data_IF_794012823179
#
_entry.id   IF_794012823179
#
_cell.length_a   1.000
_cell.length_b   1.000
_cell.length_c   1.000
_cell.angle_alpha   90.00
_cell.angle_beta   90.00
_cell.angle_gamma   90.00
#
_symmetry.space_group_name_H-M   'P 1'
#
loop_
_entity.id
_entity.type
_entity.pdbx_description
1 polymer ?
#
# COMPACT_ATOMS: atom_id res chain seq x y z
N UNK A 1 12.75 -70.88 3.06
CA UNK A 1 13.32 -71.36 4.41
C UNK A 1 13.10 -69.77 5.11
N UNK A 2 12.19 -70.49 6.80
CA UNK A 2 11.85 -69.34 7.07
C UNK A 2 13.63 -68.91 8.12
N UNK A 3 14.05 -67.88 8.83
CA UNK A 3 14.98 -67.86 9.51
C UNK A 3 14.29 -67.16 10.12
N UNK A 4 14.34 -67.38 11.70
CA UNK A 4 13.67 -66.82 12.99
C UNK A 4 14.83 -65.83 13.72
N UNK A 5 14.17 -64.91 13.57
CA UNK A 5 14.88 -63.29 14.23
C UNK A 5 14.70 -63.74 15.89
N UNK A 6 16.16 -64.21 16.56
CA UNK A 6 15.52 -64.14 17.84
C UNK A 6 15.75 -62.69 18.29
N UNK A 7 14.97 -62.57 19.56
CA UNK A 7 14.53 -61.36 19.99
C UNK A 7 15.92 -60.93 21.33
N UNK A 8 16.73 -59.93 21.08
CA UNK A 8 17.64 -59.96 22.12
C UNK A 8 17.10 -58.89 23.11
N UNK A 9 17.19 -58.97 24.11
CA UNK A 9 16.32 -58.35 25.32
C UNK A 9 17.82 -56.92 25.54
N UNK A 10 18.40 -56.83 24.98
CA UNK A 10 19.93 -55.69 24.93
C UNK A 10 18.99 -54.83 24.37
N UNK A 11 18.53 -54.70 23.17
CA UNK A 11 17.94 -53.60 22.36
C UNK A 11 16.77 -52.97 23.05
N UNK A 12 16.12 -53.65 24.17
CA UNK A 12 14.80 -52.63 24.76
C UNK A 12 15.31 -51.80 25.52
N UNK A 13 16.45 -51.76 26.75
CA UNK A 13 16.66 -50.61 27.74
C UNK A 13 17.56 -49.67 26.89
N UNK A 14 18.50 -49.46 25.19
CA UNK A 14 18.44 -48.40 24.72
C UNK A 14 17.36 -47.32 24.20
N UNK A 15 16.06 -47.60 23.60
CA UNK A 15 15.23 -47.33 23.10
C UNK A 15 14.53 -46.64 24.13
N UNK A 16 14.36 -46.95 25.82
CA UNK A 16 13.97 -46.19 26.43
C UNK A 16 14.76 -44.63 27.26
N UNK A 17 15.74 -45.17 26.85
CA UNK A 17 16.81 -43.98 27.47
C UNK A 17 17.14 -43.19 26.47
N UNK A 18 16.99 -43.36 25.28
CA UNK A 18 16.72 -42.37 23.51
C UNK A 18 15.04 -41.72 23.95
N UNK A 19 14.07 -42.23 23.92
CA UNK A 19 12.86 -41.43 24.35
C UNK A 19 12.67 -40.51 25.39
N UNK A 20 13.47 -40.92 26.73
CA UNK A 20 13.23 -40.03 28.04
C UNK A 20 14.02 -38.23 27.82
N UNK A 21 15.32 -38.37 26.41
CA UNK A 21 15.90 -37.19 26.27
C UNK A 21 15.63 -37.02 25.37
N UNK A 22 14.39 -37.21 24.58
CA UNK A 22 13.59 -36.16 23.91
C UNK A 22 12.60 -35.77 23.93
N UNK A 23 12.04 -36.32 24.96
CA UNK A 23 10.74 -35.31 25.66
C UNK A 23 11.64 -34.18 26.78
N UNK A 24 12.56 -34.18 27.64
CA UNK A 24 12.95 -33.37 27.87
C UNK A 24 13.87 -32.07 27.13
N UNK A 25 14.06 -32.44 25.84
CA UNK A 25 14.74 -31.50 24.77
C UNK A 25 13.34 -30.73 24.10
N UNK A 26 12.44 -31.38 24.10
CA UNK A 26 10.52 -31.21 23.59
C UNK A 26 10.26 -30.04 24.56
N UNK A 27 10.23 -30.09 26.08
CA UNK A 27 9.67 -29.08 26.78
C UNK A 27 10.88 -27.84 27.21
N UNK A 28 12.11 -28.05 26.92
CA UNK A 28 12.48 -26.55 26.75
C UNK A 28 12.84 -25.88 25.59
N UNK A 29 11.98 -26.35 24.64
CA UNK A 29 12.13 -25.14 23.26
C UNK A 29 10.86 -24.86 23.28
N UNK A 30 9.55 -24.76 24.02
CA UNK A 30 8.75 -23.80 24.18
C UNK A 30 9.30 -22.49 24.66
N UNK A 31 10.41 -22.00 24.48
CA UNK A 31 10.37 -20.49 24.67
C UNK A 31 9.35 -19.94 23.42
N UNK A 32 8.74 -19.47 24.51
CA UNK A 32 7.50 -18.39 24.16
C UNK A 32 7.85 -18.02 22.94
N UNK A 33 7.21 -18.15 21.60
CA UNK A 33 6.23 -17.66 20.35
C UNK A 33 6.34 -16.14 20.89
N UNK A 34 6.59 -15.67 21.56
CA UNK A 34 5.48 -13.97 21.83
C UNK A 34 4.87 -13.76 20.64
N UNK A 35 3.51 -13.74 20.57
CA UNK A 35 3.18 -13.23 19.61
C UNK A 35 3.37 -11.80 19.88
N UNK A 36 4.07 -11.46 18.92
CA UNK A 36 4.27 -9.88 18.85
C UNK A 36 2.71 -9.01 19.28
N UNK A 37 2.37 -8.81 19.98
CA UNK A 37 1.41 -7.57 20.97
C UNK A 37 0.91 -7.00 19.15
N UNK A 38 0.26 -7.36 18.09
CA UNK A 38 0.04 -6.56 17.28
C UNK A 38 -0.43 -5.10 17.73
N UNK A 39 0.02 -3.89 17.43
CA UNK A 39 -0.04 -2.36 17.73
C UNK A 39 -1.82 -2.27 16.91
N UNK A 40 -2.47 -1.75 17.99
CA UNK A 40 -3.45 -1.71 17.97
C UNK A 40 -3.79 -0.25 17.17
N UNK A 41 -4.98 -1.32 16.13
CA UNK A 41 -5.51 -0.18 15.17
C UNK A 41 -6.66 0.41 15.25
N UNK A 42 -6.31 2.12 15.74
CA UNK A 42 -7.86 3.06 15.85
C UNK A 42 -8.41 3.44 14.93
N UNK A 43 -9.88 3.29 14.71
CA UNK A 43 -10.97 3.31 13.73
C UNK A 43 -11.02 5.19 13.72
N UNK A 44 -11.12 5.76 13.06
CA UNK A 44 -11.26 7.54 13.34
C UNK A 44 -12.38 8.26 11.67
N UNK A 45 -12.89 8.87 12.12
CA UNK A 45 -13.72 9.68 10.53
C UNK A 45 -12.62 11.01 10.99
N UNK A 46 -12.12 11.70 9.59
CA UNK A 46 -11.58 12.80 9.22
C UNK A 46 -12.58 14.14 9.40
N UNK A 47 -11.98 15.34 9.07
CA UNK A 47 -12.98 15.93 8.94
C UNK A 47 -13.69 16.24 7.80
N UNK A 48 -13.14 15.45 6.74
CA UNK A 48 -13.76 15.37 5.15
C UNK A 48 -15.17 14.79 5.56
N UNK A 49 -15.36 13.72 6.59
CA UNK A 49 -16.41 12.51 6.76
C UNK A 49 -15.24 11.35 5.91
N UNK A 50 -14.27 11.23 5.69
CA UNK A 50 -13.86 10.16 5.05
C UNK A 50 -13.01 9.34 6.41
N UNK A 51 -13.36 7.68 6.12
CA UNK A 51 -12.81 6.73 7.60
C UNK A 51 -12.01 6.75 6.89
N UNK A 52 -10.53 6.83 8.19
CA UNK A 52 -9.63 6.16 8.38
C UNK A 52 -9.15 5.37 9.49
N UNK A 53 -7.63 4.35 9.43
CA UNK A 53 -7.13 3.83 10.34
C UNK A 53 -6.20 4.02 10.72
N UNK A 54 -5.25 3.75 11.92
CA UNK A 54 -4.31 4.81 12.52
C UNK A 54 -3.91 3.44 13.16
N UNK A 55 -2.41 3.04 13.17
CA UNK A 55 -1.26 2.89 13.84
C UNK A 55 -0.24 3.67 14.80
N UNK A 56 -0.64 4.09 15.82
CA UNK A 56 -0.01 5.06 16.35
C UNK A 56 1.53 4.20 17.35
N UNK A 57 2.51 4.54 16.96
CA UNK A 57 3.82 3.84 18.04
C UNK A 57 3.82 4.73 19.10
N UNK A 58 3.85 5.81 19.01
CA UNK A 58 3.89 7.32 20.43
C UNK A 58 4.96 7.74 19.29
N UNK A 59 5.88 7.44 18.49
CA UNK A 59 6.93 7.95 17.78
C UNK A 59 6.60 8.92 16.92
N UNK A 60 7.49 9.92 16.96
CA UNK A 60 7.32 11.22 16.08
C UNK A 60 7.49 11.06 13.99
N UNK A 61 7.87 9.76 13.52
CA UNK A 61 7.73 9.64 12.20
C UNK A 61 6.29 8.73 12.29
N UNK A 62 5.72 9.21 10.81
CA UNK A 62 4.43 9.00 10.46
C UNK A 62 4.46 9.06 8.94
N UNK A 63 3.69 7.67 8.42
CA UNK A 63 3.35 7.88 6.65
C UNK A 63 2.23 8.21 6.35
N UNK A 64 1.52 9.08 5.52
CA UNK A 64 0.44 8.76 5.01
C UNK A 64 0.28 7.90 3.80
N UNK A 65 -0.40 7.10 4.02
CA UNK A 65 -1.06 6.24 2.88
C UNK A 65 -2.08 6.18 2.02
N UNK A 66 -2.02 6.89 0.59
CA UNK A 66 -3.14 6.80 -0.09
C UNK A 66 -3.45 5.25 -1.15
N UNK A 67 -5.01 4.66 -1.28
CA UNK A 67 -5.16 3.34 -2.21
C UNK A 67 -4.97 4.26 -3.43
N UNK A 68 -5.09 3.00 -4.47
CA UNK A 68 -5.72 3.12 -6.11
C UNK A 68 -6.77 3.68 -6.34
N UNK A 69 -6.98 3.56 -7.15
CA UNK A 69 -8.35 4.10 -8.15
C UNK A 69 -9.20 2.49 -7.68
N UNK A 70 -10.43 3.01 -6.74
CA UNK A 70 -11.81 1.96 -6.88
C UNK A 70 -11.17 1.44 -5.64
N UNK A 71 -9.88 1.17 -4.96
CA UNK A 71 -9.30 0.80 -3.69
C UNK A 71 -10.04 1.32 -2.67
N UNK A 72 -9.80 0.34 -1.11
CA UNK A 72 -10.03 0.17 0.08
C UNK A 72 -8.64 0.93 0.71
N UNK A 73 -9.08 0.73 1.77
CA UNK A 73 -7.55 1.51 2.88
C UNK A 73 -7.15 0.38 2.79
N UNK A 74 -7.74 -0.44 3.29
CA UNK A 74 -6.65 -1.39 3.23
C UNK A 74 -5.69 -2.40 2.24
N UNK A 75 -5.91 -1.41 0.92
CA UNK A 75 -5.35 -1.70 -0.62
C UNK A 75 -5.94 -3.39 -0.76
N UNK A 76 -5.07 -3.93 -2.27
CA UNK A 76 -5.45 -4.81 -2.87
C UNK A 76 -4.37 -5.66 -2.05
N UNK A 77 -5.30 -7.00 -1.42
CA UNK A 77 -4.20 -8.32 -1.21
C UNK A 77 -4.16 -7.27 0.49
N UNK A 78 -4.46 -6.59 0.82
CA UNK A 78 -3.84 -5.89 2.26
C UNK A 78 -2.69 -5.18 2.50
N UNK A 79 -2.22 -5.04 1.12
CA UNK A 79 -1.03 -4.63 1.06
C UNK A 79 -0.39 -3.03 1.87
N UNK A 80 -1.56 -2.44 2.33
CA UNK A 80 -1.38 -1.48 3.20
C UNK A 80 -2.09 -1.50 4.56
N UNK A 81 -2.82 -2.73 4.95
CA UNK A 81 -2.51 -2.91 6.17
C UNK A 81 -1.34 -3.84 6.86
N UNK A 82 -0.83 -4.71 5.33
CA UNK A 82 0.47 -5.42 6.09
C UNK A 82 1.99 -3.83 5.91
N UNK A 83 1.68 -3.09 5.35
CA UNK A 83 2.81 -1.92 5.37
C UNK A 83 2.71 -1.29 6.88
N UNK A 84 1.56 -0.89 6.83
CA UNK A 84 1.35 -0.09 8.55
C UNK A 84 1.63 -1.22 9.31
N UNK A 85 1.49 -2.71 9.62
CA UNK A 85 2.35 -3.37 10.43
C UNK A 85 3.65 -3.36 10.30
N UNK A 86 4.65 -3.55 9.04
CA UNK A 86 5.75 -3.36 8.77
C UNK A 86 6.22 -2.12 9.38
N UNK A 87 5.97 -1.62 9.10
CA UNK A 87 6.22 0.11 9.47
C UNK A 87 5.96 0.31 11.16
N UNK A 88 5.15 0.13 11.59
CA UNK A 88 5.00 -0.16 13.04
C UNK A 88 5.98 -1.37 13.99
N UNK A 89 6.73 -2.26 13.46
CA UNK A 89 7.85 -2.71 14.03
C UNK A 89 9.09 -2.08 13.99
N UNK A 90 9.12 -0.75 13.03
CA UNK A 90 10.16 -0.45 13.05
C UNK A 90 9.88 1.15 14.03
N UNK A 91 8.81 1.32 14.93
CA UNK A 91 8.90 2.77 15.39
C UNK A 91 8.23 3.65 14.51
N UNK A 92 7.43 3.54 12.81
CA UNK A 92 6.87 4.68 12.23
C UNK A 92 5.32 4.33 11.92
N UNK A 93 4.74 5.22 12.84
CA UNK A 93 3.23 5.45 12.52
C UNK A 93 2.90 5.64 11.21
N UNK A 94 1.28 5.05 11.22
CA UNK A 94 0.77 5.33 9.74
C UNK A 94 -0.56 5.85 9.95
N UNK A 95 -1.05 6.22 8.86
CA UNK A 95 -2.48 6.75 8.44
C UNK A 95 -2.95 6.36 7.45
N UNK A 96 -4.00 5.51 6.84
CA UNK A 96 -4.56 5.00 5.85
C UNK A 96 -5.85 5.42 5.71
N UNK A 97 -6.40 6.18 4.76
CA UNK A 97 -7.74 6.89 4.52
C UNK A 97 -8.28 5.95 3.17
N UNK A 98 -9.86 5.63 3.72
CA UNK A 98 -10.97 5.57 2.69
C UNK A 98 -11.38 7.15 2.11
N UNK A 99 -10.74 6.82 0.51
CA UNK A 99 -11.19 7.79 -0.39
C UNK A 99 -12.74 7.77 -0.23
N UNK A 100 -13.76 8.81 0.01
CA UNK A 100 -15.02 8.90 0.20
C UNK A 100 -15.55 8.59 -1.67
N UNK A 101 -16.48 8.09 -2.04
CA UNK A 101 -16.74 7.97 -3.51
C UNK A 101 -16.14 6.97 -4.09
N UNK A 102 -15.57 6.14 -3.16
CA UNK A 102 -14.53 4.85 -4.55
C UNK A 102 -14.99 3.45 -3.75
N UNK A 103 -14.27 2.80 -3.07
CA UNK A 103 -14.61 1.34 -2.82
C UNK A 103 -15.47 0.98 -1.89
N UNK A 104 -15.94 1.92 -1.28
CA UNK A 104 -17.27 1.51 0.36
C UNK A 104 -17.92 1.89 -0.63
N UNK A 105 -18.32 3.22 -1.60
CA UNK A 105 -19.75 3.04 -2.67
C UNK A 105 -19.65 1.73 -3.27
N UNK A 106 -18.74 1.00 -3.83
CA UNK A 106 -19.09 -0.33 -4.69
C UNK A 106 -19.34 -0.93 -3.65
N UNK A 107 -18.89 -1.36 -2.64
CA UNK A 107 -19.38 -2.22 -1.44
C UNK A 107 -21.22 -2.27 -1.29
N UNK A 108 -21.70 -0.77 -1.43
CA UNK A 108 -22.76 -0.66 -1.31
C UNK A 108 -23.45 -0.09 -3.04
N UNK A 109 -23.18 -1.05 -3.44
CA UNK A 109 -23.68 -0.94 -5.01
C UNK A 109 -24.25 0.35 -5.49
N UNK A 110 -23.27 1.70 -4.91
CA UNK A 110 -23.56 3.11 -5.63
C UNK A 110 -22.36 3.18 -6.66
N UNK A 111 -22.19 4.00 -7.82
CA UNK A 111 -20.85 4.17 -8.77
C UNK A 111 -20.19 5.23 -7.79
N UNK A 112 -18.42 5.21 -8.95
CA UNK A 112 -17.86 5.92 -8.07
C UNK A 112 -17.75 7.05 -8.76
N UNK A 113 -17.65 7.83 -7.21
CA UNK A 113 -18.14 9.39 -7.84
C UNK A 113 -17.11 10.52 -7.24
N UNK A 114 -16.16 9.75 -6.62
CA UNK A 114 -15.01 10.88 -6.38
C UNK A 114 -14.44 11.58 -7.05
N UNK A 115 -13.64 12.72 -7.20
CA UNK A 115 -12.89 13.62 -8.06
C UNK A 115 -11.56 13.39 -7.66
N UNK A 116 -10.65 13.94 -8.37
CA UNK A 116 -9.32 14.19 -8.18
C UNK A 116 -9.16 14.80 -6.95
N UNK A 117 -9.60 16.24 -6.89
CA UNK A 117 -9.54 17.23 -6.34
C UNK A 117 -10.13 16.54 -4.60
N UNK A 118 -11.37 15.80 -4.61
CA UNK A 118 -12.07 15.10 -3.39
C UNK A 118 -11.01 14.53 -3.14
N UNK A 119 -10.38 13.88 -3.80
CA UNK A 119 -8.90 12.14 -3.65
C UNK A 119 -8.18 12.96 -2.86
N UNK A 120 -8.07 14.25 -3.31
CA UNK A 120 -6.55 15.01 -2.62
C UNK A 120 -6.94 16.08 -0.98
N UNK A 121 -8.53 15.97 -1.35
CA UNK A 121 -9.55 16.41 -0.05
C UNK A 121 -9.09 15.97 1.09
N UNK A 122 -9.34 14.37 0.91
CA UNK A 122 -9.29 13.49 1.61
C UNK A 122 -7.71 13.25 2.46
N UNK A 123 -7.27 12.93 1.32
CA UNK A 123 -5.51 12.66 1.71
C UNK A 123 -4.92 13.83 3.11
N UNK A 124 -5.45 15.01 2.60
CA UNK A 124 -5.21 16.59 3.16
C UNK A 124 -5.58 16.39 4.53
N UNK A 125 -6.54 15.98 4.84
CA UNK A 125 -7.17 15.73 5.96
C UNK A 125 -6.47 14.11 6.65
N UNK A 126 -5.79 13.69 6.40
CA UNK A 126 -5.10 12.66 7.04
C UNK A 126 -3.82 13.16 7.34
N UNK A 127 -3.32 13.82 6.24
CA UNK A 127 -1.95 14.48 6.39
C UNK A 127 -2.61 15.59 7.87
N UNK A 128 -3.23 16.69 7.56
CA UNK A 128 -3.93 17.47 8.87
C UNK A 128 -4.05 16.65 10.38
N UNK A 129 -4.67 15.68 10.23
CA UNK A 129 -4.73 14.92 11.56
C UNK A 129 -3.49 14.44 12.14
N UNK A 130 -2.75 14.28 11.27
CA UNK A 130 -1.11 13.88 11.87
C UNK A 130 -0.65 14.99 12.30
N UNK A 131 -0.52 16.05 11.94
CA UNK A 131 0.23 17.37 12.33
C UNK A 131 -0.95 17.89 13.33
N UNK A 132 -1.86 17.67 13.60
CA UNK A 132 -2.75 17.62 14.82
C UNK A 132 -2.38 16.92 16.23
N UNK A 133 -2.71 15.77 15.89
CA UNK A 133 -1.92 14.70 16.76
C UNK A 133 -0.95 14.79 17.04
N UNK A 134 0.28 15.13 16.56
CA UNK A 134 1.56 15.01 16.48
C UNK A 134 2.41 16.09 16.04
N UNK A 135 2.40 17.31 16.19
CA UNK A 135 2.72 18.74 15.52
C UNK A 135 4.17 18.61 15.42
N UNK A 136 5.09 18.19 15.76
CA UNK A 136 6.08 17.51 15.15
C UNK A 136 6.75 16.66 14.73
N UNK A 137 5.94 15.91 14.16
CA UNK A 137 5.47 14.81 13.17
C UNK A 137 6.86 14.69 12.06
N UNK A 138 7.94 13.85 11.79
CA UNK A 138 8.38 13.94 10.72
C UNK A 138 7.93 12.83 9.26
N UNK A 139 7.32 13.63 8.48
CA UNK A 139 5.94 12.82 7.48
C UNK A 139 6.54 12.44 6.11
N UNK A 140 6.39 11.07 5.81
CA UNK A 140 6.32 10.02 4.50
C UNK A 140 4.82 10.37 3.55
N UNK A 141 5.13 10.05 2.67
CA UNK A 141 3.84 9.85 1.47
C UNK A 141 3.89 8.41 0.93
N UNK A 142 2.82 7.79 1.14
CA UNK A 142 3.01 6.64 0.37
C UNK A 142 1.56 6.27 -0.63
N UNK A 143 1.78 6.50 -1.96
CA UNK A 143 0.23 6.67 -2.97
C UNK A 143 1.08 5.31 -3.78
N UNK A 144 0.13 4.34 -4.35
CA UNK A 144 -0.23 3.17 -4.69
C UNK A 144 -1.12 3.71 -6.09
N UNK A 145 -0.74 3.68 -7.41
CA UNK A 145 -1.54 3.60 -8.41
C UNK A 145 -2.19 5.01 -8.21
N UNK A 146 -3.00 5.25 -8.29
CA UNK A 146 -4.17 6.15 -8.54
C UNK A 146 -4.04 7.36 -6.88
N UNK A 147 -3.19 6.75 -6.29
CA UNK A 147 -2.70 7.02 -5.38
C UNK A 147 -1.35 8.10 -5.04
N UNK A 148 -0.23 7.53 -6.69
CA UNK A 148 0.88 8.18 -6.76
C UNK A 148 0.34 9.87 -7.27
N UNK A 149 -0.29 10.06 -8.38
CA UNK A 149 -0.58 11.45 -8.79
C UNK A 149 -1.15 12.54 -7.41
N UNK A 150 -2.18 11.80 -6.60
CA UNK A 150 -2.46 12.44 -5.84
C UNK A 150 -1.76 12.99 -4.16
N UNK A 151 -0.90 11.78 -3.93
CA UNK A 151 0.24 11.94 -3.05
C UNK A 151 1.43 13.04 -3.82
N UNK A 152 1.55 13.27 -4.79
CA UNK A 152 2.34 14.29 -5.93
C UNK A 152 1.82 15.33 -5.39
N UNK A 153 0.53 16.00 -6.19
CA UNK A 153 -0.27 17.00 -5.52
C UNK A 153 -0.19 17.56 -4.47
N UNK A 154 -0.16 16.94 -3.23
CA UNK A 154 -0.33 16.77 -2.13
C UNK A 154 1.13 17.80 -1.78
N UNK A 155 2.00 17.43 -2.13
CA UNK A 155 3.32 18.67 -2.26
C UNK A 155 3.00 19.58 -2.57
N UNK A 156 2.34 20.12 -2.85
CA UNK A 156 2.30 21.00 -4.08
C UNK A 156 1.63 21.96 -3.40
N UNK A 157 0.62 21.89 -2.09
CA UNK A 157 0.00 22.42 -1.10
C UNK A 157 1.22 23.32 0.24
N UNK A 158 0.55 24.17 0.30
CA UNK A 158 2.05 24.93 1.07
C UNK A 158 1.90 24.78 2.65
N UNK A 159 0.72 24.18 3.00
CA UNK A 159 0.74 23.49 4.72
C UNK A 159 1.38 22.21 4.47
N UNK A 160 1.54 21.31 3.65
CA UNK A 160 2.35 20.32 3.41
C UNK A 160 3.97 19.95 3.19
N UNK A 161 4.76 19.20 4.17
CA UNK A 161 5.59 19.28 4.17
C UNK A 161 6.30 17.95 4.65
N UNK A 162 6.05 16.95 3.55
CA UNK A 162 6.55 15.77 3.64
C UNK A 162 8.09 15.54 2.93
N UNK A 163 8.88 14.69 4.01
CA UNK A 163 10.27 14.92 3.93
C UNK A 163 10.72 13.20 3.02
N UNK A 164 10.01 12.36 2.86
CA UNK A 164 9.82 11.05 2.25
C UNK A 164 8.93 10.87 1.24
N UNK A 165 8.73 9.99 0.42
CA UNK A 165 7.82 9.61 -0.80
C UNK A 165 8.08 8.10 -0.78
N UNK A 166 7.33 7.48 -1.27
CA UNK A 166 7.21 6.19 -2.21
C UNK A 166 6.01 5.80 -2.95
N UNK A 167 6.43 6.00 -4.40
CA UNK A 167 5.25 5.98 -5.13
C UNK A 167 5.41 4.18 -5.90
N UNK A 168 4.12 3.44 -5.92
CA UNK A 168 4.41 2.52 -6.20
C UNK A 168 3.41 2.27 -6.96
N UNK A 169 3.65 1.70 -8.65
CA UNK A 169 2.81 1.51 -9.70
C UNK A 169 2.23 2.64 -9.67
N UNK A 170 3.45 4.35 -9.59
CA UNK A 170 2.57 5.31 -9.91
C UNK A 170 1.70 5.77 -11.23
N UNK A 171 0.10 6.17 -11.42
CA UNK A 171 0.23 7.30 -12.33
C UNK A 171 0.56 8.43 -12.22
N UNK A 172 0.52 9.11 -13.36
CA UNK A 172 1.59 10.12 -13.70
C UNK A 172 0.85 11.53 -13.64
N UNK A 173 -0.24 10.75 -14.51
CA UNK A 173 -1.94 12.05 -14.24
C UNK A 173 -3.08 11.12 -13.88
N UNK A 174 -3.66 11.84 -13.64
CA UNK A 174 -5.37 11.04 -13.26
C UNK A 174 -5.72 10.39 -14.59
N UNK A 175 -5.71 11.05 -15.52
CA UNK A 175 -6.23 10.24 -16.89
C UNK A 175 -5.64 8.93 -17.61
N UNK A 176 -4.27 8.33 -16.86
CA UNK A 176 -3.45 7.74 -17.11
C UNK A 176 -4.75 6.24 -16.61
N UNK A 177 -5.33 6.63 -15.99
CA UNK A 177 -6.12 5.88 -15.33
C UNK A 177 -7.51 5.02 -16.18
N UNK A 178 -7.59 5.89 -17.10
CA UNK A 178 -8.35 6.03 -18.05
C UNK A 178 -8.40 5.90 -19.62
N UNK A 179 -7.14 5.36 -19.48
CA UNK A 179 -6.40 4.70 -20.87
C UNK A 179 -6.89 3.11 -21.30
N UNK A 180 -6.91 3.12 -22.30
CA UNK A 180 -7.62 1.60 -23.11
C UNK A 180 -8.86 1.64 -23.47
N UNK A 181 -9.02 0.69 -24.61
CA UNK A 181 -10.17 0.42 -25.10
C UNK A 181 -11.52 0.19 -24.67
N UNK A 182 -11.16 -0.57 -23.67
CA UNK A 182 -12.30 -1.81 -22.68
C UNK A 182 -13.14 -0.91 -21.85
N UNK A 183 -12.55 0.62 -21.28
CA UNK A 183 -12.81 1.63 -20.97
C UNK A 183 -12.98 3.02 -22.08
N UNK A 184 -13.27 3.14 -22.86
CA UNK A 184 -13.94 4.38 -23.65
C UNK A 184 -14.80 4.14 -23.38
N UNK A 185 -15.44 3.04 -23.83
CA UNK A 185 -17.58 2.95 -23.69
C UNK A 185 -18.23 3.49 -23.03
N UNK A 186 -17.47 2.88 -21.36
CA UNK A 186 -17.83 3.45 -20.19
C UNK A 186 -17.98 5.07 -19.61
N UNK A 187 -16.58 5.36 -20.36
CA UNK A 187 -16.57 7.03 -20.55
C UNK A 187 -17.37 7.45 -20.81
N UNK A 188 -17.64 7.53 -22.29
CA UNK A 188 -18.41 8.07 -23.31
C UNK A 188 -19.97 7.79 -22.68
N UNK A 189 -20.52 6.84 -22.21
CA UNK A 189 -21.70 6.75 -21.59
C UNK A 189 -21.85 7.20 -20.30
N UNK A 190 -20.83 7.61 -19.48
CA UNK A 190 -20.87 8.47 -18.42
C UNK A 190 -20.73 9.27 -18.74
N UNK A 191 -20.25 10.47 -19.40
CA UNK A 191 -20.29 11.63 -20.06
C UNK A 191 -21.24 12.04 -20.92
N UNK A 192 -21.87 11.26 -21.48
CA UNK A 192 -23.52 11.43 -22.04
C UNK A 192 -24.65 11.04 -21.12
N UNK A 193 -24.47 10.08 -20.80
CA UNK A 193 -25.89 9.55 -19.54
C UNK A 193 -25.63 9.74 -18.25
N UNK A 194 -24.86 10.35 -17.94
CA UNK A 194 -24.12 10.95 -16.38
C UNK A 194 -24.07 9.58 -15.76
N UNK A 195 -23.94 8.22 -15.67
CA UNK A 195 -23.28 7.41 -15.60
C UNK A 195 -22.81 6.23 -16.67
N UNK A 196 -21.47 5.40 -16.60
CA UNK A 196 -21.51 4.67 -17.42
C UNK A 196 -20.77 3.74 -16.46
N UNK A 197 -20.70 2.21 -16.89
CA UNK A 197 -19.74 0.94 -16.37
C UNK A 197 -18.29 0.95 -17.06
N UNK A 198 -17.32 0.65 -16.46
CA UNK A 198 -16.08 0.95 -17.00
C UNK A 198 -15.73 -1.08 -16.35
N UNK A 199 -15.23 -1.72 -17.28
CA UNK A 199 -15.20 -3.25 -17.23
C UNK A 199 -13.71 -3.18 -16.88
N UNK A 200 -13.32 -3.15 -15.86
CA UNK A 200 -11.96 -3.38 -14.99
C UNK A 200 -11.65 -4.90 -14.54
N UNK A 201 -11.72 -5.18 -13.36
CA UNK A 201 -11.44 -6.91 -12.92
C UNK A 201 -12.56 -7.11 -12.56
N UNK A 202 -13.66 -6.05 -12.42
CA UNK A 202 -15.35 -6.32 -12.35
C UNK A 202 -16.12 -5.35 -13.48
N UNK A 203 -17.20 -5.12 -13.27
CA UNK A 203 -18.11 -4.18 -13.68
C UNK A 203 -18.11 -3.19 -12.75
N UNK A 204 -17.56 -2.16 -13.21
CA UNK A 204 -16.93 -0.73 -12.14
C UNK A 204 -18.41 0.20 -12.47
N UNK A 205 -19.54 0.96 -12.04
CA UNK A 205 -20.16 2.31 -12.21
C UNK A 205 -19.30 2.99 -12.09
N UNK A 206 -18.90 4.64 -13.29
CA UNK A 206 -18.42 5.40 -12.84
C UNK A 206 -19.29 6.83 -13.18
N UNK A 207 -19.37 8.07 -12.11
CA UNK A 207 -20.32 8.81 -12.55
C UNK A 207 -19.54 10.12 -13.80
N UNK A 208 -20.45 10.61 -14.88
CA UNK A 208 -19.65 11.68 -15.03
C UNK A 208 -18.48 12.54 -14.86
N UNK A 209 -19.27 12.99 -13.31
CA UNK A 209 -18.47 14.14 -12.20
C UNK A 209 -16.82 13.19 -11.67
N UNK A 210 -16.99 11.70 -11.48
CA UNK A 210 -15.73 11.35 -11.76
C UNK A 210 -14.59 11.47 -12.90
N UNK A 211 -16.18 10.99 -14.02
CA UNK A 211 -14.94 11.13 -15.46
C UNK A 211 -14.26 12.63 -15.58
N UNK A 212 -15.26 13.80 -15.50
CA UNK A 212 -14.55 14.82 -15.54
C UNK A 212 -13.17 15.53 -14.40
N UNK A 213 -13.46 14.91 -13.47
CA UNK A 213 -12.76 15.54 -12.06
C UNK A 213 -11.51 14.51 -12.52
N UNK A 214 -10.86 13.81 -13.72
CA UNK A 214 -9.88 13.41 -13.75
C UNK A 214 -9.16 14.30 -15.12
N UNK A 215 -9.98 15.40 -15.39
CA UNK A 215 -8.92 16.07 -16.74
C UNK A 215 -8.61 17.08 -16.25
N UNK A 216 -7.43 17.21 -17.03
CA UNK A 216 -6.22 18.74 -16.86
C UNK A 216 -5.82 18.81 -15.82
N UNK A 217 -5.05 18.04 -14.94
CA UNK A 217 -4.29 18.08 -13.78
C UNK A 217 -2.78 17.59 -14.46
N UNK A 218 -1.86 19.05 -14.13
CA UNK A 218 -0.61 19.27 -14.53
C UNK A 218 0.29 18.95 -13.43
N UNK A 219 0.12 17.49 -13.39
CA UNK A 219 1.11 16.58 -11.86
C UNK A 219 2.35 17.02 -11.71
N UNK A 220 2.95 16.34 -13.16
CA UNK A 220 4.72 17.02 -12.95
C UNK A 220 5.00 18.31 -13.19
N UNK A 221 4.26 19.09 -14.09
CA UNK A 221 4.97 20.25 -13.79
C UNK A 221 5.11 21.31 -12.99
N UNK A 222 4.51 20.78 -11.76
CA UNK A 222 4.15 21.45 -9.96
C UNK A 222 5.15 20.26 -9.93
N UNK A 223 5.44 19.23 -9.95
CA UNK A 223 6.04 18.36 -8.79
C UNK A 223 7.62 18.65 -8.58
N UNK A 224 8.55 19.74 -8.97
CA UNK A 224 9.69 20.31 -9.03
C UNK A 224 9.69 20.94 -7.23
N UNK A 225 8.82 20.99 -6.52
CA UNK A 225 8.60 21.88 -5.31
C UNK A 225 8.49 20.60 -4.53
N UNK A 226 8.71 19.54 -4.63
CA UNK A 226 8.76 18.08 -4.20
C UNK A 226 10.64 18.02 -4.20
N UNK A 227 10.87 18.43 -2.51
CA UNK A 227 12.73 18.37 -2.64
C UNK A 227 13.07 17.21 -1.35
N UNK A 228 12.07 16.00 -0.82
CA UNK A 228 12.52 14.89 0.01
C UNK A 228 12.78 13.75 -0.80
N UNK A 229 13.28 12.86 -0.06
CA UNK A 229 13.46 11.81 -0.42
C UNK A 229 12.40 11.08 -1.33
N UNK A 230 12.84 10.28 -2.61
CA UNK A 230 11.92 9.96 -3.81
C UNK A 230 11.90 8.57 -3.70
N UNK A 231 11.42 7.33 -3.80
CA UNK A 231 11.70 6.01 -4.23
C UNK A 231 10.06 5.86 -5.47
N UNK A 232 10.23 5.03 -6.48
CA UNK A 232 9.00 4.30 -7.20
C UNK A 232 9.56 3.13 -7.48
N UNK A 233 8.75 2.30 -7.22
CA UNK A 233 8.57 0.68 -7.40
C UNK A 233 7.75 0.83 -8.50
N UNK A 234 8.07 0.11 -9.44
CA UNK A 234 7.56 -0.76 -10.39
C UNK A 234 7.65 -2.07 -10.68
N UNK A 235 6.30 -2.73 -10.88
CA UNK A 235 6.59 -4.00 -11.95
C UNK A 235 6.51 -3.99 -13.40
N UNK A 236 7.62 -5.01 -13.87
CA UNK A 236 7.99 -4.78 -15.38
C UNK A 236 6.62 -5.19 -16.39
N UNK A 237 5.95 -5.82 -15.61
CA UNK A 237 4.54 -6.13 -16.11
C UNK A 237 3.38 -5.50 -15.85
N UNK A 238 3.31 -4.30 -14.62
CA UNK A 238 2.66 -3.28 -14.65
C UNK A 238 2.31 -2.60 -16.50
N UNK A 239 0.59 -2.49 -16.04
CA UNK A 239 0.51 -2.38 -17.24
C UNK A 239 -0.45 -0.93 -17.79
N UNK A 240 0.23 0.05 -16.89
CA UNK A 240 0.40 1.60 -16.87
C UNK A 240 2.12 1.94 -17.49
N UNK A 241 1.56 3.17 -18.03
CA UNK A 241 3.13 2.91 -18.66
C UNK A 241 3.90 3.28 -17.68
N UNK A 242 5.54 3.21 -18.13
CA UNK A 242 6.69 3.23 -16.78
C UNK A 242 7.28 4.18 -17.15
N UNK A 243 6.20 5.48 -16.73
CA UNK A 243 7.33 6.94 -16.21
C UNK A 243 7.86 7.05 -15.01
N UNK A 244 8.57 5.91 -14.25
CA UNK A 244 9.08 6.62 -13.27
C UNK A 244 10.48 7.67 -13.22
N UNK A 245 10.96 7.02 -14.33
CA UNK A 245 12.03 8.52 -15.00
C UNK A 245 11.67 9.90 -14.49
N UNK A 246 10.43 9.74 -15.65
CA UNK A 246 9.80 11.05 -15.58
C UNK A 246 9.35 11.59 -14.65
N UNK A 247 8.97 10.55 -13.43
CA UNK A 247 8.89 11.34 -12.03
C UNK A 247 9.72 11.82 -11.60
N UNK A 248 10.99 11.06 -11.68
CA UNK A 248 12.29 11.80 -10.98
C UNK A 248 12.63 12.76 -11.06
N UNK A 249 12.92 12.97 -12.65
CA UNK A 249 13.28 13.91 -13.22
C UNK A 249 12.99 14.90 -13.24
N UNK A 250 10.92 14.65 -13.11
CA UNK A 250 10.51 16.63 -12.58
C UNK A 250 10.35 16.96 -11.25
N UNK A 251 10.67 15.89 -10.41
CA UNK A 251 11.14 16.43 -8.78
C UNK A 251 12.15 16.80 -8.87
N UNK A 252 12.00 17.92 -7.60
CA UNK A 252 13.06 18.46 -6.80
C UNK A 252 14.17 17.39 -5.71
N UNK A 253 14.12 16.34 -5.86
CA UNK A 253 13.98 15.31 -4.80
C UNK A 253 15.53 15.68 -4.71
N UNK A 254 15.60 15.29 -3.35
CA UNK A 254 17.43 15.41 -2.97
C UNK A 254 17.89 14.10 -2.56
N UNK A 255 17.23 12.80 -2.77
CA UNK A 255 17.55 11.39 -2.93
C UNK A 255 16.47 10.88 -4.06
N UNK A 256 16.60 10.82 -4.77
CA UNK A 256 15.33 10.03 -6.25
C UNK A 256 16.27 8.38 -6.15
N UNK A 257 15.55 7.24 -6.58
CA UNK A 257 15.79 6.01 -6.81
C UNK A 257 14.20 5.26 -7.26
N UNK A 258 14.36 4.61 -8.43
CA UNK A 258 13.83 3.84 -8.96
C UNK A 258 13.91 2.38 -9.20
N UNK A 259 12.94 1.79 -8.39
CA UNK A 259 13.07 -0.11 -8.73
C UNK A 259 12.10 -0.47 -9.71
N UNK A 260 12.61 -1.09 -10.30
CA UNK A 260 11.76 -2.12 -11.77
C UNK A 260 12.07 -3.51 -10.93
N UNK A 261 11.07 -4.13 -10.42
CA UNK A 261 10.56 -5.84 -9.97
C UNK A 261 9.97 -6.61 -11.42
N UNK A 262 11.48 -7.34 -11.64
CA UNK A 262 10.96 -7.97 -12.90
C UNK A 262 10.45 -8.98 -12.83
N UNK A 263 9.08 -8.87 -13.18
CA UNK A 263 8.05 -10.35 -13.29
C UNK A 263 6.79 -10.09 -12.85
N UNK A 264 6.96 -8.86 -12.03
CA UNK A 264 5.82 -8.20 -11.04
C UNK A 264 4.66 -7.43 -11.77
N UNK A 265 3.58 -7.92 -11.86
CA UNK A 265 2.37 -7.02 -12.16
C UNK A 265 2.07 -6.18 -11.60
N UNK A 266 1.14 -5.08 -12.14
CA UNK A 266 0.86 -3.98 -11.21
C UNK A 266 0.24 -3.63 -9.76
N UNK A 267 -0.25 -5.07 -8.86
CA UNK A 267 -0.77 -5.33 -7.55
C UNK A 267 0.76 -5.75 -7.53
N UNK A 268 1.70 -6.46 -8.25
CA UNK A 268 2.72 -7.18 -7.33
C UNK A 268 2.43 -8.84 -6.99
N UNK A 269 1.36 -9.05 -7.81
CA UNK A 269 1.24 -10.63 -7.95
C UNK A 269 0.30 -10.79 -6.45
N UNK A 270 -0.64 -10.29 -6.11
CA UNK A 270 -0.96 -10.12 -4.73
C UNK A 270 -1.92 -11.03 -4.34
N UNK A 271 -2.73 -11.47 -5.63
CA UNK A 271 -3.81 -12.30 -6.07
C UNK A 271 -3.61 -12.95 -7.25
N UNK A 272 -4.16 -13.85 -7.66
CA UNK A 272 -4.16 -14.79 -8.84
C UNK A 272 -4.97 -14.52 -9.28
N UNK A 273 -5.24 -14.86 -10.58
CA UNK A 273 -6.70 -14.97 -11.73
C UNK A 273 -7.70 -15.08 -11.57
N UNK A 274 -7.66 -16.76 -10.36
CA UNK A 274 -8.43 -17.52 -9.80
C UNK A 274 -9.49 -16.66 -8.75
N UNK A 275 -8.57 -15.49 -7.93
CA UNK A 275 -8.33 -14.85 -6.75
C UNK A 275 -8.01 -15.55 -5.24
N UNK A 276 -7.34 -17.05 -5.80
CA UNK A 276 -6.56 -17.21 -4.48
C UNK A 276 -5.22 -16.84 -4.41
N UNK A 277 -5.03 -16.27 -3.29
CA UNK A 277 -3.57 -15.89 -3.15
C UNK A 277 -2.47 -16.59 -4.00
N UNK A 278 -1.60 -15.39 -5.03
CA UNK A 278 -0.70 -16.13 -5.45
C UNK A 278 1.24 -16.17 -4.42
N UNK A 279 1.74 -16.10 -5.53
CA UNK A 279 3.22 -16.05 -4.74
C UNK A 279 3.23 -14.86 -4.31
N UNK A 280 3.84 -14.55 -3.18
CA UNK A 280 4.09 -13.67 -1.97
C UNK A 280 5.12 -12.85 -2.32
N UNK A 281 6.22 -13.51 -3.50
CA UNK A 281 7.37 -12.98 -3.01
C UNK A 281 7.43 -11.43 -3.83
N UNK A 282 6.62 -10.94 -4.98
CA UNK A 282 6.59 -9.86 -5.36
C UNK A 282 6.05 -8.91 -4.17
N UNK A 283 5.37 -9.35 -3.69
CA UNK A 283 4.61 -8.34 -2.56
C UNK A 283 5.62 -8.32 -1.22
N UNK A 284 6.32 -9.46 -0.83
CA UNK A 284 6.78 -8.99 -0.23
C UNK A 284 8.22 -8.36 -0.19
N UNK A 285 8.68 -7.95 -1.44
CA UNK A 285 9.54 -7.17 -2.00
C UNK A 285 9.34 -5.48 -2.00
N UNK A 286 8.12 -5.37 -2.23
CA UNK A 286 7.34 -4.68 -2.09
C UNK A 286 7.41 -3.61 -0.95
N UNK A 287 7.11 -4.34 -0.56
CA UNK A 287 6.56 -3.78 1.25
C UNK A 287 8.12 -4.10 2.43
N UNK A 288 8.97 -4.94 2.25
CA UNK A 288 10.69 -4.46 2.66
C UNK A 288 11.17 -2.91 2.32
N UNK A 289 11.38 -3.09 0.63
CA UNK A 289 12.16 -1.90 0.22
C UNK A 289 11.08 -1.18 0.71
N UNK A 290 10.06 -0.58 0.80
CA UNK A 290 8.94 0.54 1.13
C UNK A 290 9.41 0.93 2.59
N UNK A 291 9.36 -0.41 3.63
CA UNK A 291 9.29 0.04 5.32
C UNK A 291 11.00 0.11 5.25
N UNK A 292 12.38 -0.24 4.40
CA UNK A 292 13.79 0.08 4.53
C UNK A 292 14.04 1.95 4.26
N UNK A 293 13.39 1.82 3.47
CA UNK A 293 13.35 3.12 2.31
C UNK A 293 12.60 4.61 3.66
N UNK A 294 11.58 4.41 4.04
CA UNK A 294 10.90 4.93 5.25
C UNK A 294 11.63 5.22 6.48
N UNK A 295 12.18 3.74 7.15
CA UNK A 295 13.16 3.95 8.00
C UNK A 295 14.64 4.53 8.03
N UNK A 296 14.89 4.77 6.46
CA UNK A 296 16.39 5.46 6.33
C UNK A 296 16.01 6.56 6.00
N UNK A 297 15.02 7.42 5.79
CA UNK A 297 14.55 8.65 5.32
C UNK A 297 13.89 9.65 6.12
N UNK A 298 13.11 8.60 6.91
CA UNK A 298 12.66 9.48 7.97
C UNK A 298 13.33 9.63 9.16
N UNK A 299 14.31 8.85 9.66
CA UNK A 299 15.09 9.00 10.64
C UNK A 299 15.97 10.70 10.78
N UNK A 300 15.63 11.22 11.66
CA UNK A 300 15.90 12.54 11.80
C UNK A 300 17.68 12.52 11.26
N UNK A 301 18.38 13.19 10.79
CA UNK A 301 19.46 13.31 11.04
C UNK A 301 19.83 14.25 12.80
N UNK A 302 20.84 12.87 13.39
CA UNK A 302 21.37 13.31 14.58
C UNK A 302 21.85 14.67 14.74
#
# INVERSE_FOLDING_TARGET
GLLSMQDNPRNKLNLLFLANVWLSACLLGMASLATADSMPVDQLRLETGAQAKVIDTGGRTWVVMVHGWSGVLDEVGDLYARQASQLADRGISSIRMQIQGEGDALGQGRPMDSTFASRVADSLAGYRWVRQHQPEAVIGLLGFSYGGPTVMRLTTLPEVNAVSMVLRSSAVNPLDILRGDARASGIKAALKNGVGTWNAWMPIEVTRRHVLGMLGEPILSEFGVYTGALLTLRGSEDYLPQADQAILDASGASIGTSVVIQGADHIFNVVAPDQKLADQHYAIRVLDATTDWFAETLSSPE
#
